data_IF_071018609341
#
_entry.id   IF_071018609341
#
_cell.length_a   1.000
_cell.length_b   1.000
_cell.length_c   1.000
_cell.angle_alpha   90.00
_cell.angle_beta   90.00
_cell.angle_gamma   90.00
#
_symmetry.space_group_name_H-M   'P 1'
#
loop_
_entity.id
_entity.type
_entity.pdbx_description
1 polymer ?
#
# COMPACT_ATOMS: atom_id res chain seq x y z
N UNK A 1 13.59 -3.21 -10.11
CA UNK A 1 12.45 -2.06 -10.97
C UNK A 1 12.60 -1.69 -11.70
N UNK A 2 13.95 -1.05 -12.09
CA UNK A 2 14.40 -0.38 -13.52
C UNK A 2 14.17 -1.51 -14.48
N UNK A 3 15.11 -2.45 -14.60
CA UNK A 3 15.34 -4.00 -15.41
C UNK A 3 13.65 -4.53 -15.86
N UNK A 4 12.83 -4.40 -14.90
CA UNK A 4 11.89 -4.94 -15.54
C UNK A 4 10.14 -3.22 -15.67
N UNK A 5 10.79 -2.27 -15.80
CA UNK A 5 10.18 -1.29 -16.49
C UNK A 5 9.23 -0.55 -15.66
N UNK A 6 9.10 -1.05 -14.50
CA UNK A 6 8.60 -0.38 -13.03
C UNK A 6 8.66 1.19 -12.80
N UNK A 7 10.21 1.11 -12.88
CA UNK A 7 10.44 2.70 -12.55
C UNK A 7 11.11 3.10 -13.48
N UNK A 8 11.52 4.24 -14.12
CA UNK A 8 12.02 4.58 -15.41
C UNK A 8 13.72 4.86 -15.02
N UNK A 9 14.57 4.52 -16.03
CA UNK A 9 15.80 4.85 -15.79
C UNK A 9 16.33 6.45 -15.14
N UNK A 10 16.88 6.48 -14.70
CA UNK A 10 17.64 7.47 -13.90
C UNK A 10 16.87 7.94 -12.52
N UNK A 11 15.75 7.41 -12.31
CA UNK A 11 14.71 7.67 -11.19
C UNK A 11 16.07 7.95 -9.88
N UNK A 12 15.86 9.20 -9.08
CA UNK A 12 16.72 9.63 -7.95
C UNK A 12 15.91 8.24 -6.97
N UNK A 13 17.06 8.04 -5.71
CA UNK A 13 16.13 7.36 -4.17
C UNK A 13 15.33 8.14 -3.32
N UNK A 14 14.17 8.60 -3.13
CA UNK A 14 14.16 9.64 -2.29
C UNK A 14 14.79 9.30 -0.82
N UNK A 15 15.13 10.92 -0.16
CA UNK A 15 16.66 10.80 0.86
C UNK A 15 15.69 10.16 2.04
N UNK A 16 16.64 9.40 2.78
CA UNK A 16 16.45 8.83 4.28
C UNK A 16 15.49 9.60 5.14
N UNK A 17 14.89 9.16 5.83
CA UNK A 17 13.63 10.07 6.77
C UNK A 17 14.87 10.20 7.82
N UNK A 18 14.85 11.21 8.36
CA UNK A 18 16.07 11.92 9.46
C UNK A 18 16.20 11.16 10.94
N UNK A 19 14.75 10.23 10.93
CA UNK A 19 15.04 9.41 12.34
C UNK A 19 15.03 8.06 11.86
N UNK A 20 15.18 7.51 10.27
CA UNK A 20 15.77 6.15 10.07
C UNK A 20 17.43 6.46 9.89
N UNK A 21 17.97 5.05 10.69
CA UNK A 21 19.17 4.77 11.30
C UNK A 21 20.07 4.95 9.84
N UNK A 22 21.16 5.01 9.36
CA UNK A 22 21.91 4.83 8.67
C UNK A 22 22.56 3.29 9.27
N UNK A 23 22.00 2.08 8.14
CA UNK A 23 22.72 0.41 8.34
C UNK A 23 24.08 0.33 8.64
N UNK A 24 25.08 1.26 7.69
CA UNK A 24 26.31 1.33 8.10
C UNK A 24 27.09 1.45 9.51
N UNK A 25 26.10 2.29 9.98
CA UNK A 25 26.46 2.43 11.22
C UNK A 25 25.80 1.50 12.68
N UNK A 26 25.26 0.67 12.45
CA UNK A 26 24.68 -0.06 13.26
C UNK A 26 25.34 -0.96 13.75
N UNK A 27 25.18 -1.46 15.36
CA UNK A 27 25.97 -2.53 15.47
C UNK A 27 25.59 -3.70 14.82
N UNK A 28 26.44 -5.06 15.07
CA UNK A 28 26.29 -6.37 13.85
C UNK A 28 25.45 -7.06 14.32
N UNK A 29 25.33 -7.08 15.45
CA UNK A 29 23.40 -7.53 16.17
C UNK A 29 22.41 -6.97 15.72
N UNK A 30 22.42 -5.47 16.01
CA UNK A 30 21.09 -4.81 15.59
C UNK A 30 21.04 -4.75 14.04
N UNK A 31 21.84 -4.95 13.02
CA UNK A 31 21.54 -5.49 12.12
C UNK A 31 21.42 -6.51 11.23
N UNK A 32 22.07 -8.24 12.03
CA UNK A 32 21.31 -9.43 12.19
C UNK A 32 19.74 -9.29 12.57
N UNK A 33 19.36 -8.91 13.71
CA UNK A 33 17.82 -8.99 14.16
C UNK A 33 17.26 -8.41 13.16
N UNK A 34 17.57 -6.89 12.57
CA UNK A 34 16.58 -6.39 10.76
C UNK A 34 16.88 -6.89 10.12
N UNK A 35 18.14 -8.29 9.61
CA UNK A 35 17.62 -8.73 8.46
C UNK A 35 16.73 -9.86 9.36
N UNK A 36 16.81 -10.48 10.13
CA UNK A 36 15.65 -11.59 10.66
C UNK A 36 14.25 -10.80 10.28
N UNK A 37 14.02 -9.35 10.72
CA UNK A 37 12.55 -9.26 10.29
C UNK A 37 12.35 -9.06 9.38
N UNK A 38 12.98 -8.59 8.60
CA UNK A 38 12.79 -8.67 6.99
C UNK A 38 12.73 -10.33 6.25
N UNK A 39 13.61 -11.23 6.72
CA UNK A 39 13.47 -12.59 6.58
C UNK A 39 11.53 -13.08 6.84
N UNK A 40 11.39 -12.68 7.99
CA UNK A 40 9.73 -13.24 8.64
C UNK A 40 9.11 -12.64 7.79
N UNK A 41 9.09 -11.39 7.34
CA UNK A 41 8.26 -10.65 6.03
C UNK A 41 8.23 -11.35 5.34
N UNK A 42 9.81 -11.06 4.38
CA UNK A 42 9.47 -11.71 3.17
C UNK A 42 8.59 -13.23 3.14
N UNK A 43 8.78 -14.29 4.12
CA UNK A 43 8.24 -15.46 4.50
C UNK A 43 6.88 -15.30 4.94
N UNK A 44 5.98 -14.49 5.34
CA UNK A 44 4.55 -13.69 5.11
C UNK A 44 4.18 -13.45 4.02
N UNK A 45 5.08 -12.56 2.41
CA UNK A 45 4.28 -12.39 1.70
C UNK A 45 4.59 -14.00 0.48
N UNK A 46 5.53 -14.58 0.82
CA UNK A 46 5.51 -16.21 0.00
C UNK A 46 4.55 -17.03 0.11
N UNK A 47 3.83 -17.06 1.81
CA UNK A 47 3.06 -17.46 2.45
C UNK A 47 1.66 -17.11 1.37
N UNK A 48 1.14 -15.94 1.67
CA UNK A 48 0.43 -14.84 0.89
C UNK A 48 0.13 -15.58 -0.64
N UNK A 49 1.29 -15.39 -1.27
CA UNK A 49 1.14 -16.63 -3.01
C UNK A 49 0.85 -17.51 -3.05
N UNK A 50 1.44 -17.96 -2.04
CA UNK A 50 1.08 -19.73 -2.17
C UNK A 50 -0.48 -19.75 -1.89
N UNK A 51 -1.26 -19.02 -0.91
CA UNK A 51 -2.59 -19.42 -0.67
C UNK A 51 -3.33 -18.39 -1.95
N UNK A 52 -3.12 -17.49 -2.40
CA UNK A 52 -3.40 -16.81 -3.91
C UNK A 52 -3.40 -17.96 -4.91
N UNK A 53 -2.56 -18.92 -5.14
CA UNK A 53 -2.67 -19.70 -5.89
C UNK A 53 -3.16 -20.72 -5.60
N UNK A 54 -3.56 -21.10 -4.53
CA UNK A 54 -4.47 -22.38 -3.57
C UNK A 54 -5.99 -21.73 -4.41
N UNK A 55 -6.39 -20.62 -3.97
CA UNK A 55 -7.73 -19.82 -4.35
C UNK A 55 -7.97 -20.24 -6.19
N UNK A 56 -6.66 -19.81 -6.70
CA UNK A 56 -6.78 -20.04 -8.03
C UNK A 56 -7.03 -21.18 -8.54
N UNK A 57 -6.43 -22.28 -8.27
CA UNK A 57 -6.79 -23.90 -8.27
C UNK A 57 -8.03 -24.59 -7.91
N UNK A 58 -8.11 -23.57 -6.74
CA UNK A 58 -10.20 -24.18 -6.50
C UNK A 58 -11.06 -23.51 -7.55
N UNK A 59 -10.38 -22.09 -8.11
CA UNK A 59 -11.28 -21.76 -9.67
C UNK A 59 -11.66 -22.68 -10.47
N UNK A 60 -9.80 -22.94 -10.88
CA UNK A 60 -10.23 -23.64 -11.97
C UNK A 60 -10.93 -25.15 -11.76
N UNK A 61 -10.73 -25.77 -10.75
CA UNK A 61 -11.48 -27.00 -10.52
C UNK A 61 -12.96 -27.06 -10.20
N UNK A 62 -13.34 -25.56 -10.54
CA UNK A 62 -14.99 -25.15 -10.22
C UNK A 62 -15.38 -24.88 -11.62
N UNK A 63 -14.49 -24.24 -12.44
CA UNK A 63 -14.80 -23.91 -13.63
C UNK A 63 -15.32 -22.40 -13.39
N UNK A 64 -14.95 -21.57 -12.65
CA UNK A 64 -15.45 -20.08 -12.52
C UNK A 64 -13.95 -19.35 -12.59
N UNK A 65 -12.49 -19.88 -12.85
CA UNK A 65 -11.43 -19.50 -13.33
C UNK A 65 -11.72 -18.06 -14.08
N UNK A 66 -11.95 -18.87 -15.47
CA UNK A 66 -12.52 -17.57 -16.53
C UNK A 66 -13.48 -16.48 -16.63
N UNK A 67 -14.22 -17.07 -15.06
CA UNK A 67 -15.22 -15.65 -15.10
C UNK A 67 -15.03 -15.04 -13.81
N UNK A 68 -13.97 -15.02 -13.37
CA UNK A 68 -13.11 -13.88 -12.20
C UNK A 68 -12.37 -12.95 -12.24
N UNK A 69 -12.65 -11.88 -11.84
CA UNK A 69 -11.29 -11.23 -12.03
C UNK A 69 -10.67 -10.93 -10.41
N UNK A 70 -9.04 -10.95 -10.52
CA UNK A 70 -8.37 -10.95 -9.59
C UNK A 70 -8.02 -9.25 -9.27
N UNK A 71 -8.07 -8.33 -8.22
CA UNK A 71 -7.51 -7.34 -8.23
C UNK A 71 -7.12 -7.49 -6.84
N UNK A 72 -5.58 -7.14 -6.87
CA UNK A 72 -4.61 -7.02 -5.58
C UNK A 72 -4.07 -5.86 -5.40
N UNK A 73 -4.09 -5.60 -4.30
CA UNK A 73 -3.35 -4.02 -4.11
C UNK A 73 -2.79 -3.84 -2.74
N UNK A 74 -1.73 -2.83 -2.06
CA UNK A 74 -2.39 -2.43 -0.63
C UNK A 74 -2.78 -1.55 -0.45
N UNK A 75 -3.34 -1.50 0.27
CA UNK A 75 -4.66 0.05 0.68
C UNK A 75 -3.62 1.18 0.67
N UNK A 76 -2.41 0.76 1.40
CA UNK A 76 -1.12 2.23 1.83
C UNK A 76 -0.27 1.73 1.70
N UNK A 77 0.94 2.50 1.87
CA UNK A 77 1.92 2.59 2.05
C UNK A 77 2.74 1.35 3.05
N UNK A 78 3.80 1.03 3.04
CA UNK A 78 4.23 -0.26 4.27
C UNK A 78 4.03 0.63 5.51
N UNK A 79 4.05 -0.41 6.44
CA UNK A 79 3.93 -0.26 7.53
C UNK A 79 5.43 0.15 8.42
N UNK A 80 5.39 1.28 8.85
CA UNK A 80 6.77 1.57 9.65
C UNK A 80 6.87 1.84 11.11
N UNK A 81 5.76 1.73 11.39
CA UNK A 81 5.74 2.34 13.12
C UNK A 81 5.53 0.14 14.12
N UNK A 82 6.50 0.77 14.76
CA UNK A 82 6.78 -0.49 15.73
C UNK A 82 5.57 0.13 17.03
N UNK A 83 4.64 -0.83 16.89
CA UNK A 83 3.32 -0.67 18.05
C UNK A 83 3.77 -0.79 19.21
N UNK A 84 5.16 -1.69 19.88
CA UNK A 84 5.46 -1.36 21.03
C UNK A 84 6.33 -0.26 21.39
N UNK A 85 6.85 0.38 20.44
CA UNK A 85 7.77 1.70 20.47
C UNK A 85 6.84 2.82 21.26
N UNK A 86 5.96 3.22 20.18
CA UNK A 86 4.64 3.97 20.23
C UNK A 86 3.97 3.79 21.22
N UNK A 87 3.37 2.78 21.60
CA UNK A 87 2.62 2.66 23.16
C UNK A 87 3.68 2.97 24.51
N UNK A 88 4.74 2.04 24.05
CA UNK A 88 5.92 2.59 25.24
C UNK A 88 6.47 4.06 25.63
N UNK A 89 6.15 5.19 25.05
CA UNK A 89 6.08 6.23 24.95
C UNK A 89 5.44 6.92 25.46
N UNK A 90 3.88 6.59 25.68
CA UNK A 90 3.04 6.81 26.17
C UNK A 90 2.25 7.25 27.49
N UNK A 91 2.15 7.81 28.32
CA UNK A 91 1.62 7.82 29.73
C UNK A 91 0.64 6.66 29.95
N UNK A 92 0.74 5.93 31.00
CA UNK A 92 0.00 5.14 31.09
C UNK A 92 0.38 3.49 30.48
N UNK A 93 0.79 3.81 29.38
CA UNK A 93 0.59 2.40 28.77
C UNK A 93 1.69 1.39 29.36
N UNK A 94 2.84 1.46 29.79
CA UNK A 94 3.59 0.55 30.90
C UNK A 94 2.63 -0.84 31.25
N UNK A 95 1.49 -0.59 31.92
CA UNK A 95 0.93 -2.06 32.08
C UNK A 95 0.15 -2.59 30.69
N UNK A 96 0.03 -1.78 29.73
CA UNK A 96 -0.75 -2.43 28.21
C UNK A 96 0.53 -2.76 27.86
N UNK A 97 1.74 -2.36 27.72
CA UNK A 97 2.47 -3.04 27.24
C UNK A 97 3.18 -3.84 27.84
N UNK A 98 3.30 -4.44 29.21
CA UNK A 98 3.49 -5.56 30.00
C UNK A 98 2.56 -6.77 29.65
N UNK A 99 1.64 -6.26 29.64
CA UNK A 99 0.19 -7.20 29.14
C UNK A 99 0.41 -8.09 27.57
N UNK A 100 0.40 -7.12 26.21
CA UNK A 100 1.03 -7.11 25.31
C UNK A 100 2.46 -8.09 24.95
N UNK A 101 3.27 -7.61 25.81
CA UNK A 101 4.52 -8.29 25.71
C UNK A 101 3.95 -10.04 26.37
N UNK A 102 3.70 -10.36 27.54
CA UNK A 102 3.15 -11.51 28.32
C UNK A 102 1.74 -12.11 27.00
N UNK A 103 1.49 -11.51 26.29
CA UNK A 103 0.19 -12.27 25.56
C UNK A 103 0.99 -12.59 24.31
N UNK A 104 1.94 -12.03 23.85
CA UNK A 104 2.89 -12.08 21.96
C UNK A 104 4.00 -12.91 22.77
N UNK A 105 4.37 -13.80 22.31
CA UNK A 105 5.87 -14.13 21.84
C UNK A 105 6.89 -14.07 21.32
N UNK A 106 7.47 -12.87 21.87
CA UNK A 106 8.20 -11.83 21.06
C UNK A 106 9.82 -11.98 21.47
N UNK A 107 9.92 -12.91 22.29
CA UNK A 107 11.23 -13.68 22.15
C UNK A 107 12.16 -13.53 20.75
N UNK A 108 13.25 -13.20 21.22
CA UNK A 108 14.43 -13.10 19.53
C UNK A 108 14.58 -14.64 19.33
N UNK A 109 14.21 -15.64 19.52
CA UNK A 109 14.53 -17.23 19.37
C UNK A 109 12.85 -17.54 19.33
N UNK A 110 11.55 -17.16 18.92
CA UNK A 110 10.54 -16.80 18.90
C UNK A 110 10.15 -16.13 17.93
N UNK A 111 10.87 -15.57 17.18
CA UNK A 111 10.68 -14.79 16.11
C UNK A 111 10.14 -15.40 14.76
N UNK A 112 8.70 -15.34 14.57
CA UNK A 112 8.09 -16.06 13.23
C UNK A 112 7.46 -17.16 13.87
N UNK A 113 7.44 -17.42 14.73
CA UNK A 113 6.61 -18.76 15.31
C UNK A 113 5.17 -18.55 15.99
N UNK A 114 4.39 -19.14 16.33
CA UNK A 114 3.00 -18.51 16.27
C UNK A 114 2.59 -17.71 17.47
N UNK A 115 2.62 -16.63 17.77
CA UNK A 115 1.95 -16.04 18.71
C UNK A 115 3.27 -14.69 18.81
N UNK A 116 4.28 -14.61 17.79
CA UNK A 116 4.70 -13.42 17.71
C UNK A 116 4.18 -12.63 16.80
N UNK A 117 4.66 -11.29 17.69
CA UNK A 117 4.50 -9.75 16.71
C UNK A 117 5.29 -8.87 16.71
N UNK A 118 5.99 -9.06 15.13
CA UNK A 118 7.14 -8.11 15.12
C UNK A 118 6.74 -6.84 14.12
N UNK A 119 6.80 -5.51 14.17
CA UNK A 119 7.01 -4.80 13.43
C UNK A 119 8.71 -4.84 12.80
N UNK A 120 8.83 -4.48 11.41
CA UNK A 120 10.24 -4.92 10.68
C UNK A 120 10.79 -2.89 10.65
N UNK A 121 9.61 -2.11 11.13
CA UNK A 121 10.54 -0.77 11.17
C UNK A 121 10.44 -0.28 10.13
N UNK A 122 10.47 1.20 10.73
CA UNK A 122 10.45 2.73 9.73
C UNK A 122 11.83 2.30 8.56
N UNK A 123 12.82 1.36 8.66
CA UNK A 123 13.94 1.23 7.71
C UNK A 123 13.40 0.43 6.86
N UNK A 124 12.98 -0.63 6.97
CA UNK A 124 12.66 -1.97 6.18
C UNK A 124 11.31 -0.98 5.12
N UNK A 125 10.20 -0.08 6.35
CA UNK A 125 9.27 0.63 5.29
C UNK A 125 9.70 1.61 4.40
N UNK A 126 10.30 2.11 4.80
CA UNK A 126 11.17 3.27 3.68
C UNK A 126 11.61 2.17 2.49
N UNK A 127 12.52 1.15 2.44
CA UNK A 127 12.98 0.43 1.60
C UNK A 127 11.78 -0.33 0.55
N UNK A 128 10.75 -0.83 1.63
CA UNK A 128 9.97 -1.26 0.78
C UNK A 128 9.09 -0.57 -0.16
N UNK A 129 9.16 0.68 0.50
CA UNK A 129 8.39 2.03 -0.82
C UNK A 129 9.66 2.38 -1.69
N UNK A 130 10.47 2.38 -1.77
CA UNK A 130 11.49 2.97 -2.57
C UNK A 130 11.03 3.13 -4.29
N UNK A 131 11.17 4.07 -5.13
CA UNK A 131 12.03 4.95 -4.90
C UNK A 131 11.04 6.08 -4.44
N UNK A 132 10.33 5.97 -4.05
CA UNK A 132 9.34 6.63 -3.19
C UNK A 132 9.56 7.46 -1.97
N UNK A 133 8.98 8.75 -1.42
CA UNK A 133 9.53 9.10 -0.05
C UNK A 133 8.65 8.46 0.72
N UNK A 134 8.92 8.19 2.25
CA UNK A 134 8.37 8.07 2.99
C UNK A 134 7.41 6.67 3.06
N UNK A 135 6.12 6.29 4.01
CA UNK A 135 5.68 5.16 3.96
C UNK A 135 4.15 5.43 4.70
N UNK A 136 3.46 4.19 5.41
CA UNK A 136 2.29 4.23 5.90
C UNK A 136 2.28 5.83 6.90
N UNK A 137 1.09 6.50 6.81
CA UNK A 137 0.32 7.34 8.24
C UNK A 137 1.30 8.66 7.52
N UNK A 138 1.74 8.32 5.90
CA UNK A 138 2.30 9.80 5.44
C UNK A 138 1.63 10.23 4.13
N UNK A 139 1.16 11.40 4.04
CA UNK A 139 1.22 11.62 2.71
C UNK A 139 1.58 11.72 1.38
N UNK A 140 2.87 11.76 1.07
CA UNK A 140 3.99 11.55 0.19
C UNK A 140 3.64 9.71 -0.36
N UNK A 141 4.03 10.19 -1.74
CA UNK A 141 3.99 8.82 -2.21
C UNK A 141 4.07 7.30 -1.91
N UNK A 142 5.48 7.59 -1.15
CA UNK A 142 5.42 6.03 -0.38
C UNK A 142 4.42 5.68 0.95
N UNK A 143 3.85 6.47 1.04
CA UNK A 143 2.65 6.65 2.45
C UNK A 143 1.63 6.02 1.42
N UNK A 144 0.92 6.49 -0.08
CA UNK A 144 -0.28 6.65 -0.64
C UNK A 144 -0.47 5.32 -2.13
N UNK A 145 0.67 5.12 -2.52
CA UNK A 145 1.00 4.78 -3.90
C UNK A 145 1.39 3.39 -3.38
N UNK A 146 0.57 2.64 -4.20
CA UNK A 146 1.16 0.98 -4.34
C UNK A 146 0.93 0.48 -5.45
N UNK A 147 1.63 -0.49 -5.71
CA UNK A 147 1.20 -1.69 -7.19
C UNK A 147 -0.16 -2.37 -7.09
N UNK A 148 -0.59 -2.24 -8.15
CA UNK A 148 -2.57 -2.56 -8.02
C UNK A 148 -1.87 -3.71 -9.31
N UNK A 149 -2.40 -5.16 -9.28
CA UNK A 149 -2.56 -6.24 -10.34
C UNK A 149 -4.00 -6.22 -10.80
N UNK A 150 -4.30 -6.35 -11.83
CA UNK A 150 -5.33 -6.98 -12.18
C UNK A 150 -5.80 -7.93 -13.11
N UNK A 151 -6.40 -9.09 -12.78
CA UNK A 151 -6.21 -10.05 -14.50
C UNK A 151 -7.71 -10.57 -14.30
N UNK A 152 -7.98 -11.45 -15.15
CA UNK A 152 -9.25 -11.98 -15.45
C UNK A 152 -9.74 -11.33 -16.37
N UNK A 153 -11.49 -11.92 -16.60
CA UNK A 153 -12.26 -11.32 -18.06
C UNK A 153 -12.46 -9.55 -17.91
N UNK A 154 -12.36 -9.28 -19.41
CA UNK A 154 -12.21 -8.14 -19.14
C UNK A 154 -10.79 -7.23 -19.49
N UNK A 155 -9.73 -7.93 -18.81
CA UNK A 155 -8.30 -7.16 -19.32
C UNK A 155 -7.91 -7.86 -21.05
N UNK A 156 -8.47 -6.73 -21.47
CA UNK A 156 -7.41 -7.35 -22.71
C UNK A 156 -6.10 -6.48 -23.08
N UNK A 157 -5.18 -5.78 -22.09
CA UNK A 157 -3.93 -5.56 -21.85
C UNK A 157 -2.74 -6.95 -22.09
N UNK A 158 -1.87 -7.05 -22.60
CA UNK A 158 -1.18 -8.24 -22.76
C UNK A 158 -1.08 -8.52 -21.44
N UNK A 159 -0.97 -10.00 -21.30
CA UNK A 159 -0.19 -10.23 -19.75
C UNK A 159 0.87 -10.18 -19.32
N UNK A 160 1.26 -9.30 -18.14
CA UNK A 160 2.34 -8.96 -17.56
C UNK A 160 2.86 -7.87 -18.10
N UNK A 161 1.76 -6.92 -19.09
CA UNK A 161 2.33 -5.69 -19.34
C UNK A 161 1.59 -4.79 -18.17
N UNK A 162 3.03 -3.76 -17.75
CA UNK A 162 2.93 -2.82 -16.60
C UNK A 162 2.51 -1.49 -17.71
N UNK A 163 1.59 -0.74 -16.52
CA UNK A 163 1.23 0.42 -16.76
C UNK A 163 1.65 1.66 -15.94
N UNK A 164 2.71 2.46 -16.18
CA UNK A 164 3.35 3.17 -14.84
C UNK A 164 2.97 4.81 -15.24
N UNK A 165 1.83 4.96 -16.10
CA UNK A 165 0.96 6.24 -16.46
C UNK A 165 0.03 6.55 -15.83
N UNK A 166 -0.86 5.71 -15.42
CA UNK A 166 -2.32 5.67 -14.88
C UNK A 166 -2.00 5.88 -13.77
N UNK A 167 -2.96 6.83 -12.92
CA UNK A 167 -3.29 6.97 -11.91
C UNK A 167 -4.85 6.94 -11.35
N UNK A 168 -5.14 5.53 -10.19
CA UNK A 168 -6.19 4.71 -10.29
C UNK A 168 -6.08 4.95 -8.55
N UNK A 169 -7.07 4.96 -8.10
CA UNK A 169 -7.60 5.41 -6.49
C UNK A 169 -8.36 4.18 -6.42
N UNK A 170 -8.30 4.06 -4.99
CA UNK A 170 -9.17 3.01 -4.02
C UNK A 170 -10.69 3.52 -4.65
N UNK A 171 -11.11 4.39 -4.66
CA UNK A 171 -12.47 4.80 -4.92
C UNK A 171 -12.92 4.66 -6.30
N UNK A 172 -11.77 3.77 -7.37
CA UNK A 172 -12.31 3.63 -8.79
C UNK A 172 -12.68 1.94 -8.64
N UNK A 173 -12.54 1.21 -7.97
CA UNK A 173 -13.00 -0.14 -7.96
C UNK A 173 -14.40 -0.20 -8.20
N UNK A 174 -15.50 0.64 -7.20
CA UNK A 174 -16.68 0.24 -6.95
C UNK A 174 -17.19 0.68 -8.57
N UNK A 175 -17.01 1.80 -9.21
CA UNK A 175 -17.67 1.77 -10.33
C UNK A 175 -16.82 1.16 -11.29
N UNK A 176 -15.61 0.55 -10.85
CA UNK A 176 -15.24 -0.09 -12.83
C UNK A 176 -15.94 -1.69 -12.48
N UNK A 177 -15.97 -2.50 -11.08
CA UNK A 177 -17.10 -3.55 -10.64
C UNK A 177 -18.49 -3.28 -11.51
N UNK A 178 -19.08 -2.17 -11.06
CA UNK A 178 -20.34 -1.95 -11.44
C UNK A 178 -20.45 -1.99 -12.89
N UNK A 179 -19.51 -1.35 -14.09
CA UNK A 179 -19.40 -1.86 -15.32
C UNK A 179 -19.31 -3.20 -15.48
N UNK A 180 -18.05 -3.46 -15.35
CA UNK A 180 -18.39 -4.99 -15.41
C UNK A 180 -19.03 -5.79 -15.40
N UNK A 181 -19.77 -5.28 -14.19
CA UNK A 181 -21.03 -6.83 -14.01
C UNK A 181 -21.94 -5.65 -14.85
N UNK A 182 -21.99 -5.11 -15.84
CA UNK A 182 -23.26 -4.27 -16.57
C UNK A 182 -24.36 -3.68 -15.79
N UNK A 183 -23.94 -2.88 -14.75
CA UNK A 183 -25.06 -2.16 -14.02
C UNK A 183 -24.44 -0.99 -13.79
N UNK A 184 -25.31 -0.01 -13.15
CA UNK A 184 -25.07 1.12 -12.69
C UNK A 184 -25.02 1.32 -11.17
N UNK A 185 -24.44 2.38 -10.40
CA UNK A 185 -24.81 3.25 -9.17
C UNK A 185 -26.26 3.58 -8.91
N UNK A 186 -26.68 3.43 -7.88
CA UNK A 186 -28.22 3.51 -7.78
C UNK A 186 -28.60 4.97 -7.28
N UNK A 187 -29.32 5.54 -7.64
CA UNK A 187 -29.58 7.26 -7.25
C UNK A 187 -30.38 7.36 -5.86
N UNK A 188 -30.97 6.00 -5.28
CA UNK A 188 -31.74 5.71 -4.06
C UNK A 188 -31.43 4.57 -3.66
N UNK A 189 -31.44 4.10 -2.24
CA UNK A 189 -31.75 3.18 -1.58
C UNK A 189 -32.47 3.56 -0.30
N UNK A 190 -33.31 2.37 -0.73
CA UNK A 190 -34.51 2.60 0.73
C UNK A 190 -35.02 3.58 1.23
N UNK A 191 -35.36 4.40 0.13
CA UNK A 191 -35.82 5.98 -0.17
C UNK A 191 -35.23 7.13 -0.03
N UNK A 192 -34.00 6.64 0.37
CA UNK A 192 -32.75 7.73 0.16
C UNK A 192 -31.86 8.30 -0.69
N UNK A 193 -31.74 9.01 -0.90
CA UNK A 193 -30.57 9.25 -1.88
C UNK A 193 -29.44 9.16 -1.66
N UNK A 194 -28.72 8.50 -2.65
CA UNK A 194 -27.04 7.93 -2.27
C UNK A 194 -26.31 9.23 -3.06
N UNK A 195 -25.35 9.16 -2.42
CA UNK A 195 -24.50 10.58 -3.39
C UNK A 195 -23.76 9.42 -4.51
N UNK A 196 -23.08 10.48 -5.40
CA UNK A 196 -22.49 9.96 -6.41
C UNK A 196 -21.57 9.22 -6.55
N UNK A 197 -21.16 8.09 -6.79
CA UNK A 197 -19.48 7.20 -6.70
C UNK A 197 -18.32 8.36 -7.31
N UNK A 198 -17.52 8.42 -6.22
CA UNK A 198 -16.38 9.65 -6.55
C UNK A 198 -15.66 9.39 -7.31
N UNK A 199 -15.19 7.73 -7.47
CA UNK A 199 -14.74 7.51 -8.51
C UNK A 199 -14.68 7.15 -10.15
N UNK A 200 -13.82 6.60 -10.76
CA UNK A 200 -13.73 6.36 -12.23
C UNK A 200 -13.61 5.30 -12.61
N UNK A 201 -14.33 4.76 -13.61
CA UNK A 201 -13.77 3.20 -13.58
C UNK A 201 -12.56 3.30 -14.77
N UNK A 202 -11.67 1.89 -14.18
CA UNK A 202 -10.85 1.19 -15.13
C UNK A 202 -11.36 0.64 -16.31
N UNK A 203 -12.47 0.38 -16.60
CA UNK A 203 -12.96 -0.18 -17.76
C UNK A 203 -11.77 0.06 -19.04
N UNK A 204 -11.74 1.20 -19.16
CA UNK A 204 -10.99 1.95 -20.19
C UNK A 204 -9.74 1.49 -20.37
N UNK A 205 -9.02 1.53 -19.01
CA UNK A 205 -7.71 0.93 -19.23
C UNK A 205 -7.59 -0.48 -19.00
N UNK A 206 -7.98 -1.12 -18.46
CA UNK A 206 -8.25 -2.64 -18.64
C UNK A 206 -8.15 -3.03 -20.13
N UNK A 207 -9.29 -2.37 -20.71
CA UNK A 207 -9.25 -2.70 -22.29
C UNK A 207 -8.00 -2.01 -23.27
N UNK A 208 -6.84 -1.41 -22.64
CA UNK A 208 -6.23 -0.86 -23.12
C UNK A 208 -6.79 0.01 -24.04
N UNK A 209 -7.71 1.20 -23.99
CA UNK A 209 -7.96 2.14 -24.55
C UNK A 209 -7.55 3.66 -23.66
N UNK A 210 -6.88 3.42 -23.04
CA UNK A 210 -6.71 4.99 -22.07
C UNK A 210 -5.49 4.11 -21.02
N UNK A 211 -4.66 4.92 -20.43
CA UNK A 211 -3.41 5.32 -19.66
C UNK A 211 -3.78 5.39 -18.36
N UNK A 212 -4.58 6.25 -18.13
CA UNK A 212 -5.67 6.24 -16.74
C UNK A 212 -6.72 7.15 -17.23
N UNK A 213 -7.77 6.53 -16.14
CA UNK A 213 -9.38 6.87 -16.02
C UNK A 213 -9.16 8.58 -15.76
N UNK A 214 -8.30 8.81 -15.33
CA UNK A 214 -8.41 10.54 -14.86
C UNK A 214 -7.66 10.82 -16.05
N UNK A 215 -7.82 13.00 -16.29
CA UNK A 215 -7.36 13.26 -17.05
C UNK A 215 -6.07 14.49 -16.15
N UNK A 216 -5.52 15.36 -16.40
CA UNK A 216 -4.78 16.17 -15.93
C UNK A 216 -5.52 17.55 -15.05
N UNK A 217 -7.36 17.50 -15.59
CA UNK A 217 -8.24 18.29 -14.40
C UNK A 217 -8.34 17.86 -13.70
N UNK A 218 -8.26 16.17 -13.73
CA UNK A 218 -8.51 16.20 -12.20
C UNK A 218 -8.39 16.21 -11.00
N UNK A 219 -8.73 16.63 -9.89
CA UNK A 219 -8.00 16.61 -8.38
C UNK A 219 -8.53 15.88 -8.01
N UNK A 220 -6.90 14.77 -6.74
CA UNK A 220 -7.57 13.99 -6.23
C UNK A 220 -6.54 14.89 -4.62
N UNK A 221 -7.50 14.58 -3.48
CA UNK A 221 -6.86 14.88 -2.13
C UNK A 221 -7.03 14.06 -1.14
N UNK A 222 -6.13 14.37 -0.12
CA UNK A 222 -6.43 13.53 1.12
C UNK A 222 -6.09 14.30 2.13
N UNK A 223 -6.15 13.96 3.42
CA UNK A 223 -6.14 14.34 4.66
C UNK A 223 -5.95 12.82 5.41
N UNK A 224 -5.07 13.27 6.50
CA UNK A 224 -4.86 12.33 7.56
C UNK A 224 -3.94 12.50 8.49
N UNK A 225 -4.71 12.43 9.81
CA UNK A 225 -3.97 13.08 10.97
C UNK A 225 -3.49 14.80 10.84
N UNK A 226 -4.02 15.30 10.18
CA UNK A 226 -3.81 17.07 10.11
C UNK A 226 -2.87 16.90 8.93
N UNK A 227 -2.03 16.38 8.00
CA UNK A 227 -1.70 16.45 7.06
C UNK A 227 -2.81 16.53 5.90
N UNK A 228 -1.97 17.06 4.97
CA UNK A 228 -3.24 16.99 3.36
C UNK A 228 -2.38 16.85 2.33
N UNK A 229 -2.65 16.55 1.98
CA UNK A 229 -2.35 16.81 0.01
C UNK A 229 -3.31 17.02 -0.84
N UNK A 230 -2.83 17.02 -2.05
CA UNK A 230 -3.56 17.52 -3.48
C UNK A 230 -2.49 17.19 -4.32
N UNK A 231 -3.18 16.34 -5.50
CA UNK A 231 -2.39 16.10 -6.97
C UNK A 231 -3.77 16.50 -8.31
N UNK A 232 -3.21 16.76 -8.92
CA UNK A 232 -3.58 17.35 -10.24
C UNK A 232 -2.25 17.24 -11.39
N UNK A 233 -3.02 15.90 -12.14
CA UNK A 233 -1.55 16.08 -13.23
C UNK A 233 -0.22 15.35 -12.65
N UNK A 234 0.74 15.70 -12.95
CA UNK A 234 1.97 15.61 -12.30
C UNK A 234 2.49 16.46 -10.98
N UNK A 235 1.35 17.03 -10.91
CA UNK A 235 1.87 17.91 -9.89
C UNK A 235 0.84 17.64 -8.47
N UNK A 236 2.04 17.74 -7.64
CA UNK A 236 0.84 17.43 -6.00
C UNK A 236 1.85 18.21 -4.96
N UNK A 237 0.37 18.88 -4.00
CA UNK A 237 1.06 19.64 -2.88
C UNK A 237 1.10 18.79 -1.51
N UNK A 238 1.55 19.48 -1.01
CA UNK A 238 1.53 18.68 0.42
C UNK A 238 1.67 19.86 1.58
N UNK A 239 1.39 19.53 2.72
CA UNK A 239 1.15 20.42 3.92
C UNK A 239 0.94 19.14 4.82
N UNK A 240 2.47 19.25 5.52
CA UNK A 240 3.11 18.28 7.16
C UNK A 240 3.22 19.34 7.41
N UNK A 241 2.46 19.12 9.28
CA UNK A 241 2.97 20.17 10.48
C UNK A 241 4.10 19.85 10.76
N UNK A 242 4.55 20.48 11.82
CA UNK A 242 5.78 20.84 12.33
C UNK A 242 6.38 19.91 13.31
N UNK A 243 6.92 18.23 14.03
CA UNK A 243 8.48 18.84 13.39
C UNK A 243 8.28 17.79 12.10
N UNK A 244 7.51 17.19 11.44
CA UNK A 244 7.10 15.99 10.25
C UNK A 244 7.62 16.59 8.87
N UNK A 245 7.26 18.06 9.04
CA UNK A 245 7.27 18.85 7.40
C UNK A 245 7.88 20.58 8.16
N UNK A 246 7.72 21.59 6.93
CA UNK A 246 7.84 22.63 7.47
C UNK A 246 6.51 23.24 8.12
N UNK A 247 5.64 23.28 8.00
CA UNK A 247 4.56 23.62 8.30
C UNK A 247 3.62 24.56 7.31
N UNK A 248 4.36 24.82 6.17
CA UNK A 248 3.94 25.26 4.87
C UNK A 248 3.52 24.35 4.10
N UNK A 249 3.16 24.83 2.61
CA UNK A 249 2.76 24.08 1.40
C UNK A 249 4.07 23.66 0.84
N UNK A 250 4.29 22.20 0.70
CA UNK A 250 5.57 22.01 -0.49
C UNK A 250 5.18 21.26 -1.73
#
# INVERSE_FOLDING_TARGET
QIEIGIVPAGTQLAERMWFVPDSTLLAPVARSAMGKKMEIYAGMVENLDHHVGRLIDHLKQIGEYDNTIFIVFGDNGAEGNDLYEMIAGSPGSRDYLFAAMNWSNNHPNAWGDPGSWLAYGPAWAQVSMTPFSQYKAWLAEGGIRNALIVSGPGVKRPAGSINTQGTMHVADIMPTLLEVAGTSYPKTYKGKDVPPALGKSWVPVLEGRADSPRTDQDVLAWELFGNRAVRQGNWKLRWQWIPLGTGDWE
#
